data_IF_200002191832
#
_entry.id   IF_200002191832
#
_cell.length_a   1.000
_cell.length_b   1.000
_cell.length_c   1.000
_cell.angle_alpha   90.00
_cell.angle_beta   90.00
_cell.angle_gamma   90.00
#
_symmetry.space_group_name_H-M   'P 1'
#
loop_
_entity.id
_entity.type
_entity.pdbx_description
1 polymer ?
#
# COMPACT_ATOMS: atom_id res chain seq x y z
N UNK A 1 23.64 -0.61 12.94
CA UNK A 1 24.10 0.53 12.06
C UNK A 1 23.15 0.28 11.27
N UNK A 2 21.17 0.79 11.34
CA UNK A 2 20.35 0.12 10.39
C UNK A 2 20.47 1.69 9.34
N UNK A 3 20.71 0.80 8.21
CA UNK A 3 21.04 1.42 7.09
C UNK A 3 19.15 1.81 7.10
N UNK A 4 18.56 3.25 6.90
CA UNK A 4 17.74 3.19 6.44
C UNK A 4 17.89 2.84 5.08
N UNK A 5 16.97 2.14 4.88
CA UNK A 5 17.01 1.71 2.95
C UNK A 5 15.62 2.75 3.01
N UNK A 6 15.98 3.48 1.98
CA UNK A 6 14.85 4.29 1.64
C UNK A 6 13.61 3.57 0.97
N UNK A 7 12.53 3.87 1.37
CA UNK A 7 11.24 2.79 0.54
C UNK A 7 11.11 4.00 -0.74
N UNK A 8 11.30 3.18 -1.32
CA UNK A 8 10.65 4.00 -3.23
C UNK A 8 9.34 4.58 -3.03
N UNK A 9 9.28 6.20 -3.19
CA UNK A 9 8.09 6.72 -3.36
C UNK A 9 7.68 6.64 -4.94
N UNK A 10 6.07 6.29 -4.86
CA UNK A 10 5.68 6.84 -6.52
C UNK A 10 5.47 8.65 -6.09
N UNK A 11 6.17 9.36 -7.15
CA UNK A 11 6.18 10.50 -7.57
C UNK A 11 4.57 10.80 -7.99
N UNK A 12 3.68 10.33 -8.14
CA UNK A 12 1.99 11.14 -8.53
C UNK A 12 1.77 11.29 -6.98
N UNK A 13 0.58 12.85 -7.35
CA UNK A 13 0.05 13.17 -6.14
C UNK A 13 -1.29 12.88 -5.64
N UNK A 14 -1.81 11.68 -6.93
CA UNK A 14 -2.74 10.10 -6.04
C UNK A 14 -2.64 9.62 -7.34
N UNK A 15 -2.57 8.04 -6.99
CA UNK A 15 -2.25 7.24 -7.96
C UNK A 15 -4.14 6.21 -8.02
N UNK A 16 -5.17 6.79 -7.27
CA UNK A 16 -6.43 6.24 -7.33
C UNK A 16 -6.70 5.61 -8.82
N UNK A 17 -6.70 6.61 -9.77
CA UNK A 17 -6.86 6.31 -11.56
C UNK A 17 -6.20 5.37 -11.91
N UNK A 18 -5.15 4.87 -11.53
CA UNK A 18 -4.57 3.93 -12.05
C UNK A 18 -4.50 2.61 -10.93
N UNK A 19 -5.00 2.63 -10.19
CA UNK A 19 -5.24 1.55 -9.43
C UNK A 19 -6.27 1.13 -9.95
N UNK A 20 -7.82 2.03 -10.43
CA UNK A 20 -8.97 1.64 -11.09
C UNK A 20 -8.61 1.52 -12.81
N UNK A 21 -7.63 1.74 -13.22
CA UNK A 21 -7.17 1.24 -14.72
C UNK A 21 -6.69 0.13 -14.44
N UNK A 22 -5.80 0.04 -13.49
CA UNK A 22 -4.63 -1.41 -13.41
C UNK A 22 -5.33 -2.43 -12.59
N UNK A 23 -6.17 -2.16 -12.13
CA UNK A 23 -6.99 -3.07 -11.19
C UNK A 23 -5.96 -4.07 -10.22
N UNK A 24 -6.21 -5.44 -10.47
CA UNK A 24 -5.82 -6.35 -9.40
C UNK A 24 -3.60 -5.75 -10.32
N UNK A 25 -3.54 -5.76 -11.30
CA UNK A 25 -2.04 -5.74 -11.65
C UNK A 25 -1.37 -4.61 -11.39
N UNK A 26 -1.99 -3.54 -10.35
CA UNK A 26 -1.58 -1.98 -9.86
C UNK A 26 -0.11 -2.19 -8.86
N UNK A 27 -0.59 -3.37 -8.00
CA UNK A 27 0.76 -3.41 -7.23
C UNK A 27 1.81 -4.31 -7.86
N UNK A 28 1.42 -5.69 -8.58
CA UNK A 28 2.26 -6.28 -9.00
C UNK A 28 3.54 -4.85 -10.05
N UNK A 29 2.93 -4.46 -11.00
CA UNK A 29 3.15 -3.20 -12.25
C UNK A 29 4.63 -2.22 -11.51
N UNK A 30 4.17 -1.75 -10.45
CA UNK A 30 5.20 -1.27 -9.54
C UNK A 30 5.86 -2.10 -8.52
N UNK A 31 5.79 -2.98 -8.07
CA UNK A 31 6.98 -3.88 -7.70
C UNK A 31 7.98 -3.85 -8.59
N UNK A 32 7.45 -4.39 -10.04
CA UNK A 32 8.56 -4.88 -10.74
C UNK A 32 9.37 -3.71 -11.26
N UNK A 33 8.43 -2.30 -11.60
CA UNK A 33 9.30 -0.97 -11.79
C UNK A 33 10.33 -0.80 -10.43
N UNK A 34 9.60 -0.89 -9.62
CA UNK A 34 10.89 -1.01 -8.40
C UNK A 34 11.43 -1.83 -7.95
N UNK A 35 11.70 -2.68 -8.36
CA UNK A 35 12.14 -3.98 -8.07
C UNK A 35 12.52 -4.06 -6.46
N UNK A 36 11.20 -3.80 -6.00
CA UNK A 36 11.41 -4.09 -4.57
C UNK A 36 9.90 -4.48 -3.72
N UNK A 37 9.75 -5.38 -2.82
CA UNK A 37 8.68 -5.78 -2.38
C UNK A 37 7.64 -4.37 -1.36
N UNK A 38 8.29 -3.85 -1.01
CA UNK A 38 7.48 -2.29 -0.63
C UNK A 38 7.40 -0.93 -1.53
N UNK A 39 6.57 -0.26 -1.09
CA UNK A 39 6.63 1.17 -1.89
C UNK A 39 5.55 1.75 -1.53
N UNK A 40 6.08 3.55 -1.29
CA UNK A 40 4.67 4.12 -1.04
C UNK A 40 4.07 4.86 -1.43
N UNK A 41 2.99 5.41 -1.44
CA UNK A 41 2.02 5.85 -2.61
C UNK A 41 0.98 6.57 -1.94
N UNK A 42 0.31 7.47 -2.89
CA UNK A 42 -0.88 7.74 -2.49
C UNK A 42 -2.26 7.40 -2.86
N UNK A 43 -2.67 6.72 -2.43
CA UNK A 43 -4.38 6.48 -2.60
C UNK A 43 -5.84 6.75 -2.01
N UNK A 44 -6.42 7.04 -2.49
CA UNK A 44 -7.90 8.11 -2.12
C UNK A 44 -7.69 8.94 -1.18
N UNK A 45 -6.80 10.14 -1.58
CA UNK A 45 -6.28 10.84 -0.71
C UNK A 45 -5.12 10.96 0.47
N UNK A 46 -4.93 9.48 0.70
CA UNK A 46 -3.93 9.15 1.82
C UNK A 46 -2.73 8.54 1.46
N UNK A 47 -2.00 8.50 2.52
CA UNK A 47 -0.62 7.91 2.26
C UNK A 47 -0.53 6.71 2.18
N UNK A 48 -0.42 5.86 1.77
CA UNK A 48 -0.25 4.18 1.69
C UNK A 48 0.78 3.14 1.67
N UNK A 49 0.85 2.85 1.98
CA UNK A 49 2.56 1.94 1.90
C UNK A 49 1.93 0.24 1.18
N UNK A 50 2.44 -0.08 -0.10
CA UNK A 50 2.16 -1.20 -0.53
C UNK A 50 3.00 -2.65 -0.01
N UNK A 51 2.46 -3.32 0.19
CA UNK A 51 3.63 -4.44 0.59
C UNK A 51 3.40 -5.78 -0.22
N UNK A 52 4.09 -6.56 -0.66
CA UNK A 52 4.16 -7.50 -0.78
C UNK A 52 5.21 -9.02 -0.58
N UNK A 53 4.80 -10.50 -0.86
CA UNK A 53 5.40 -11.43 -0.39
C UNK A 53 4.89 -11.92 1.04
N UNK A 54 5.81 -13.53 1.30
CA UNK A 54 5.21 -13.97 2.79
C UNK A 54 5.22 -13.46 3.67
N UNK A 55 6.84 -12.64 3.62
CA UNK A 55 6.89 -12.09 4.90
C UNK A 55 5.82 -10.53 5.41
N UNK A 56 5.65 -10.18 4.09
CA UNK A 56 4.70 -8.92 4.07
C UNK A 56 3.21 -9.44 4.84
N UNK A 57 3.00 -10.83 4.22
CA UNK A 57 1.64 -11.30 5.18
C UNK A 57 1.64 -11.76 6.38
N UNK A 58 2.71 -12.15 6.69
CA UNK A 58 2.88 -12.55 8.33
C UNK A 58 2.97 -11.17 9.07
N UNK A 59 3.66 -10.33 8.79
CA UNK A 59 3.93 -8.87 9.47
C UNK A 59 2.34 -8.24 9.02
N UNK A 60 1.27 -8.00 8.31
CA UNK A 60 -0.24 -7.78 7.88
C UNK A 60 -1.37 -8.60 8.71
N UNK A 61 -0.94 -9.83 8.97
CA UNK A 61 -1.73 -10.26 10.09
C UNK A 61 -1.25 -9.83 11.95
N UNK A 62 -0.35 -9.43 11.81
CA UNK A 62 -0.13 -9.29 13.10
C UNK A 62 -0.87 -7.93 13.74
N UNK A 63 -1.37 -8.67 14.87
CA UNK A 63 -2.32 -8.00 15.90
C UNK A 63 -1.91 -6.69 16.34
N UNK A 64 -0.86 -6.64 16.81
CA UNK A 64 0.43 -5.73 17.86
C UNK A 64 0.87 -5.12 16.80
N UNK A 65 0.83 -5.39 15.43
CA UNK A 65 1.50 -4.18 14.21
C UNK A 65 0.31 -3.63 13.54
N UNK A 66 -0.37 -3.98 13.31
CA UNK A 66 -1.49 -3.45 12.30
C UNK A 66 -2.77 -3.50 13.13
N UNK A 67 -3.45 -2.18 12.87
CA UNK A 67 -5.23 -1.96 13.18
C UNK A 67 -6.05 -1.97 12.71
N UNK A 68 -7.07 -2.60 12.69
CA UNK A 68 -8.41 -2.69 11.66
C UNK A 68 -9.02 -2.15 11.87
N UNK A 69 -9.68 -1.21 12.96
CA UNK A 69 -10.68 -0.11 13.27
C UNK A 69 -10.57 0.52 12.02
N UNK A 70 -11.65 1.25 11.33
CA UNK A 70 -11.66 2.25 10.96
C UNK A 70 -10.94 2.61 9.38
N UNK A 71 -10.32 1.45 8.82
CA UNK A 71 -9.32 1.12 7.82
C UNK A 71 -10.12 1.30 6.28
N UNK A 72 -11.25 0.49 6.02
CA UNK A 72 -12.00 0.55 5.12
C UNK A 72 -12.43 1.85 5.04
N UNK A 73 -12.29 2.44 3.87
CA UNK A 73 -12.85 3.86 3.98
C UNK A 73 -14.44 3.82 3.83
N UNK A 74 -14.93 4.31 4.69
CA UNK A 74 -16.44 4.37 5.11
C UNK A 74 -17.06 5.33 4.07
N UNK A 75 -18.18 4.45 3.41
CA UNK A 75 -18.97 5.46 2.86
C UNK A 75 -20.39 4.35 2.97
N UNK A 76 -20.47 3.30 4.14
CA UNK A 76 -21.32 3.08 5.17
C UNK A 76 -22.58 3.98 5.39
N UNK A 77 -23.32 4.06 5.29
CA UNK A 77 -24.79 5.03 5.83
C UNK A 77 -24.78 3.94 7.23
N UNK A 78 -24.64 4.63 8.54
CA UNK A 78 -25.31 3.45 9.52
C UNK A 78 -26.63 4.36 9.68
N UNK A 79 -27.66 3.20 8.91
CA UNK A 79 -28.86 3.93 9.40
C UNK A 79 -29.34 2.87 10.46
#
# INVERSE_FOLDING_TARGET
MTDKKQVPHDKSLDNTIDLLQEGYLFIKNRIEQYHSDIFETHLLGQKVICITGEEAAKLFYNPKLFYRKNVCITRCLWY
#
